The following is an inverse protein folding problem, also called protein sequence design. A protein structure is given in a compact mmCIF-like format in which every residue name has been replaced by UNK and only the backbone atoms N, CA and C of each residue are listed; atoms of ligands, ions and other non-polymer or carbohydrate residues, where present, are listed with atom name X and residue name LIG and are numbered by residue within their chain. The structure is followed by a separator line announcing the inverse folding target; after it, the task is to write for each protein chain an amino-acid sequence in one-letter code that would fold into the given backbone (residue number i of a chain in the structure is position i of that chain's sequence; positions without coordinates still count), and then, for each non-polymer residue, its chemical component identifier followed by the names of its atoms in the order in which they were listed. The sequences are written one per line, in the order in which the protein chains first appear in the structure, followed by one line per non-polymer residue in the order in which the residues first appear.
data_IF_565803739911
#
_entry.id   IF_565803739911
#
_cell.length_a   1.000
_cell.length_b   1.000
_cell.length_c   1.000
_cell.angle_alpha   90.00
_cell.angle_beta   90.00
_cell.angle_gamma   90.00
#
_symmetry.space_group_name_H-M   'P 1'
#
loop_
_entity.id
_entity.type
_entity.pdbx_description
1 polymer ?
#
# COMPACT_ATOMS: atom_id res chain seq x y z
N UNK A 1 -18.67 -8.52 -3.55
CA UNK A 1 -19.63 -7.07 -4.12
C UNK A 1 -19.48 -5.76 -4.25
N UNK A 2 -19.52 -5.04 -5.12
CA UNK A 2 -18.34 -3.70 -5.57
C UNK A 2 -18.38 -2.85 -4.47
N UNK A 3 -18.01 -1.96 -3.97
CA UNK A 3 -17.67 -0.78 -2.79
C UNK A 3 -18.77 0.03 -3.44
N UNK A 4 -19.72 0.90 -2.99
CA UNK A 4 -20.86 1.58 -3.73
C UNK A 4 -21.00 3.07 -2.83
N UNK A 5 -20.61 3.93 -3.81
CA UNK A 5 -20.67 5.45 -3.39
C UNK A 5 -21.10 6.18 -4.42
N UNK A 6 -22.28 7.58 -3.80
CA UNK A 6 -22.54 8.00 -4.92
C UNK A 6 -22.92 8.18 -6.26
N UNK A 7 -23.70 6.97 -6.58
CA UNK A 7 -23.88 6.19 -7.71
C UNK A 7 -22.91 5.94 -8.51
N UNK A 8 -21.52 5.34 -8.03
CA UNK A 8 -20.45 4.55 -8.78
C UNK A 8 -20.34 3.13 -7.92
N UNK A 9 -19.93 2.23 -8.39
CA UNK A 9 -19.21 1.03 -8.23
C UNK A 9 -17.92 0.88 -8.03
N UNK A 10 -17.16 0.84 -7.40
CA UNK A 10 -15.65 0.09 -7.71
C UNK A 10 -15.20 -1.45 -7.20
N UNK A 11 -14.58 -2.18 -8.30
CA UNK A 11 -14.47 -3.51 -7.42
C UNK A 11 -12.86 -3.58 -8.04
N UNK A 12 -11.92 -4.13 -7.24
CA UNK A 12 -10.74 -4.63 -7.14
C UNK A 12 -10.39 -5.83 -7.39
N UNK A 13 -10.41 -6.42 -8.97
CA UNK A 13 -10.16 -7.72 -9.38
C UNK A 13 -8.69 -8.44 -8.99
N UNK A 14 -8.57 -9.16 -8.47
CA UNK A 14 -6.93 -10.17 -8.45
C UNK A 14 -7.30 -11.75 -8.55
N UNK A 15 -6.52 -12.22 -9.56
CA UNK A 15 -6.67 -13.59 -9.90
C UNK A 15 -7.83 -14.04 -10.96
N UNK A 16 -8.44 -13.23 -11.48
CA UNK A 16 -9.97 -13.16 -11.96
C UNK A 16 -11.37 -13.35 -11.20
N UNK A 17 -10.86 -12.57 -9.76
CA UNK A 17 -12.13 -12.52 -9.06
C UNK A 17 -12.30 -11.14 -8.02
N UNK A 18 -13.18 -10.85 -7.86
CA UNK A 18 -13.24 -9.30 -7.17
C UNK A 18 -13.01 -9.62 -5.70
N UNK A 19 -12.42 -8.90 -5.36
CA UNK A 19 -11.65 -8.68 -3.98
C UNK A 19 -12.46 -9.04 -2.82
N UNK A 20 -12.81 -9.72 -1.64
CA UNK A 20 -13.41 -8.93 -0.14
C UNK A 20 -12.88 -7.82 0.22
N UNK A 21 -14.47 -6.80 0.40
CA UNK A 21 -14.01 -5.67 1.54
C UNK A 21 -13.81 -5.66 2.81
N UNK A 22 -13.38 -5.22 3.63
CA UNK A 22 -13.74 -5.28 5.03
C UNK A 22 -13.77 -3.93 5.69
N UNK A 23 -14.36 -3.95 6.36
CA UNK A 23 -14.85 -2.77 7.16
C UNK A 23 -15.00 -1.38 6.29
N UNK A 24 -15.63 -1.39 5.65
CA UNK A 24 -16.19 -0.79 4.93
C UNK A 24 -16.78 0.68 5.18
N UNK A 25 -16.29 1.94 5.16
CA UNK A 25 -16.48 3.56 5.95
C UNK A 25 -16.75 4.39 5.35
N UNK A 26 -17.74 5.44 5.06
CA UNK A 26 -17.58 6.69 4.98
C UNK A 26 -16.74 7.33 5.91
N UNK A 27 -15.58 8.22 5.33
CA UNK A 27 -14.99 9.50 6.42
C UNK A 27 -15.87 10.29 6.58
N UNK A 28 -15.92 10.65 8.16
CA UNK A 28 -16.43 11.31 8.95
C UNK A 28 -16.17 13.09 8.74
N UNK A 29 -14.77 12.86 8.27
CA UNK A 29 -14.05 14.31 8.08
C UNK A 29 -14.55 14.92 6.01
N UNK A 30 -14.57 13.89 5.69
CA UNK A 30 -14.78 13.91 4.17
C UNK A 30 -16.01 13.14 3.80
N UNK A 31 -17.31 13.41 3.57
CA UNK A 31 -17.93 12.31 3.48
C UNK A 31 -18.58 11.88 1.73
N UNK A 32 -17.62 11.99 1.22
CA UNK A 32 -17.56 11.93 -0.11
C UNK A 32 -16.56 11.08 -0.64
N UNK A 33 -15.93 10.56 0.58
CA UNK A 33 -14.92 9.47 0.27
C UNK A 33 -15.21 8.23 1.85
N UNK A 34 -15.40 7.19 0.54
CA UNK A 34 -15.67 5.30 1.45
C UNK A 34 -14.06 5.14 1.28
N UNK A 35 -13.87 4.19 2.13
CA UNK A 35 -12.29 3.28 2.59
C UNK A 35 -13.02 1.73 2.48
N UNK A 36 -12.49 1.05 2.31
CA UNK A 36 -12.30 -0.03 3.25
C UNK A 36 -10.67 -1.10 3.28
N UNK A 37 -10.92 -1.59 3.84
CA UNK A 37 -9.60 -2.94 3.27
C UNK A 37 -10.17 -4.10 2.54
N UNK A 38 -8.95 -4.27 1.92
CA UNK A 38 -8.78 -5.21 0.76
C UNK A 38 -7.57 -6.04 0.83
N UNK A 39 -7.50 -7.85 0.92
CA UNK A 39 -6.46 -8.63 0.79
C UNK A 39 -5.71 -8.17 -0.34
N UNK A 40 -4.26 -8.37 0.10
CA UNK A 40 -3.41 -8.00 -0.98
C UNK A 40 -2.28 -9.45 -0.92
N UNK A 41 -1.94 -10.21 -2.16
CA UNK A 41 -1.12 -11.26 -2.24
C UNK A 41 0.17 -10.71 -3.76
N UNK A 42 1.58 -10.95 -3.08
CA UNK A 42 2.96 -10.72 -3.97
C UNK A 42 2.44 -11.42 -5.02
N UNK A 43 3.29 -10.63 -6.23
CA UNK A 43 2.95 -10.75 -7.08
C UNK A 43 1.74 -10.89 -8.18
N UNK A 44 0.68 -10.79 -7.78
CA UNK A 44 -0.50 -11.32 -8.26
C UNK A 44 -0.85 -9.41 -8.94
N UNK A 45 -1.48 -10.21 -10.66
CA UNK A 45 -2.04 -9.10 -11.01
C UNK A 45 -3.06 -8.34 -10.38
N UNK A 46 -3.63 -7.11 -10.83
CA UNK A 46 -4.98 -6.79 -10.05
C UNK A 46 -5.42 -5.65 -11.31
N UNK A 47 -6.94 -5.44 -10.92
CA UNK A 47 -7.38 -4.69 -12.22
C UNK A 47 -8.38 -3.53 -11.22
N UNK A 48 -8.49 -2.64 -11.97
CA UNK A 48 -9.45 -1.46 -11.05
C UNK A 48 -10.93 -1.74 -11.83
N UNK A 49 -11.97 -1.88 -11.53
CA UNK A 49 -13.12 -1.81 -12.40
C UNK A 49 -13.94 -0.83 -12.30
N UNK A 50 -14.46 0.04 -12.41
CA UNK A 50 -15.47 1.24 -12.15
C UNK A 50 -16.89 1.01 -13.58
N UNK A 51 -17.53 1.93 -12.46
CA UNK A 51 -18.99 0.80 -12.80
C UNK A 51 -19.62 2.51 -12.81
N UNK A 52 -21.07 3.02 -13.63
CA UNK A 52 -22.20 3.42 -13.42
C UNK A 52 -23.66 2.99 -12.64
N UNK A 53 -23.52 3.56 -11.32
CA UNK A 53 -24.94 2.54 -10.95
C UNK A 53 -26.23 3.21 -10.64
N UNK A 54 -26.37 4.36 -11.56
CA UNK A 54 -27.15 5.16 -11.53
C UNK A 54 -27.30 6.35 -12.65
N UNK A 55 -28.39 6.66 -14.15
CA UNK A 55 -28.00 7.56 -14.50
C UNK A 55 -27.75 9.16 -14.12
N UNK A 56 -27.26 9.98 -14.62
CA UNK A 56 -26.23 10.65 -13.73
C UNK A 56 -25.19 11.98 -14.41
N UNK A 57 -24.07 12.27 -14.28
CA UNK A 57 -23.14 13.38 -14.89
C UNK A 57 -22.29 12.29 -15.65
N UNK A 58 -21.37 12.61 -16.83
CA UNK A 58 -20.37 12.12 -17.58
C UNK A 58 -19.44 12.55 -16.43
N UNK A 59 -18.45 11.55 -16.29
CA UNK A 59 -17.09 11.58 -15.35
C UNK A 59 -16.14 10.83 -15.50
N UNK A 60 -15.13 12.01 -15.58
CA UNK A 60 -13.68 11.26 -15.40
C UNK A 60 -12.99 10.78 -13.74
N UNK A 61 -12.53 9.89 -14.27
CA UNK A 61 -11.99 9.07 -12.81
C UNK A 61 -10.69 9.19 -12.97
N UNK A 62 -9.83 8.92 -12.01
CA UNK A 62 -8.35 8.63 -11.81
C UNK A 62 -7.71 7.99 -10.96
N UNK A 63 -6.80 7.28 -11.33
CA UNK A 63 -6.39 6.13 -10.66
C UNK A 63 -4.68 6.91 -9.48
N UNK A 64 -4.77 6.10 -8.46
CA UNK A 64 -3.97 6.60 -7.61
C UNK A 64 -3.41 5.66 -6.72
N UNK A 65 -2.17 5.34 -6.85
CA UNK A 65 -1.46 4.18 -5.69
C UNK A 65 -0.61 4.96 -5.01
N UNK A 66 -0.39 4.14 -3.29
CA UNK A 66 0.60 4.16 -2.33
C UNK A 66 0.78 5.93 -2.21
N UNK A 67 0.05 6.71 -1.50
CA UNK A 67 -0.14 8.04 -1.60
C UNK A 67 0.08 9.00 -2.45
N UNK A 68 0.20 8.72 -3.63
CA UNK A 68 0.02 9.59 -5.20
C UNK A 68 -1.18 10.38 -4.95
N UNK A 69 -0.83 12.27 -4.35
CA UNK A 69 -1.43 12.88 -4.61
C UNK A 69 -2.49 13.15 -6.14
N UNK A 70 -0.46 13.73 -6.71
CA UNK A 70 -0.51 14.56 -8.11
C UNK A 70 -0.64 13.11 -9.18
N UNK A 71 0.20 12.41 -9.20
CA UNK A 71 0.77 11.30 -10.28
C UNK A 71 -0.35 10.54 -10.46
N UNK A 72 -1.56 11.30 -10.99
CA UNK A 72 -2.34 9.62 -11.45
C UNK A 72 -1.93 8.99 -12.45
N UNK A 73 -2.17 7.56 -12.25
CA UNK A 73 -1.50 6.32 -13.26
C UNK A 73 -2.39 5.97 -14.24
N UNK A 74 -3.82 6.10 -14.38
CA UNK A 74 -4.47 6.45 -15.20
C UNK A 74 -5.68 7.37 -15.37
N UNK A 75 -6.24 7.84 -16.28
CA UNK A 75 -7.18 8.39 -16.32
C UNK A 75 -8.50 8.08 -17.80
N UNK A 76 -9.50 8.17 -17.04
CA UNK A 76 -10.71 7.32 -17.89
C UNK A 76 -12.54 8.24 -17.92
N UNK A 77 -12.82 8.17 -19.23
CA UNK A 77 -14.03 8.29 -19.26
C UNK A 77 -14.69 7.59 -18.79
N UNK A 78 -15.44 7.74 -17.87
CA UNK A 78 -16.66 6.76 -17.97
C UNK A 78 -18.43 7.90 -18.26
N UNK A 79 -18.72 7.66 -19.49
CA UNK A 79 -20.01 8.63 -19.99
C UNK A 79 -21.02 7.53 -19.33
N UNK A 80 -22.07 8.79 -19.20
CA UNK A 80 -23.34 8.61 -18.43
C UNK A 80 -24.16 7.86 -19.47
N UNK A 81 -24.23 6.14 -18.54
CA UNK A 81 -24.68 5.57 -19.54
C UNK A 81 -24.97 4.46 -18.40
N UNK A 82 -26.04 3.73 -17.40
CA UNK A 82 -26.06 2.87 -16.56
C UNK A 82 -25.53 1.59 -17.23
N UNK A 83 -24.71 1.29 -15.96
CA UNK A 83 -24.34 -0.11 -15.91
C UNK A 83 -22.83 -0.06 -17.44
N UNK A 84 -22.03 1.13 -17.69
CA UNK A 84 -20.97 1.47 -18.46
C UNK A 84 -19.93 1.23 -17.32
N UNK A 85 -19.23 0.03 -17.71
CA UNK A 85 -17.86 -0.39 -17.48
C UNK A 85 -17.00 -0.01 -18.12
N UNK A 86 -15.52 0.40 -16.85
CA UNK A 86 -14.35 0.65 -17.40
C UNK A 86 -13.79 0.10 -16.94
N UNK A 87 -12.78 -0.70 -17.11
CA UNK A 87 -11.50 -1.41 -16.63
C UNK A 87 -9.74 -0.79 -16.49
N UNK A 88 -9.44 -0.88 -15.53
CA UNK A 88 -8.25 0.00 -16.01
C UNK A 88 -7.56 -1.71 -15.28
N UNK A 89 -6.44 -2.30 -15.92
CA UNK A 89 -5.22 -3.11 -15.63
C UNK A 89 -4.08 -3.18 -15.38
N UNK A 90 -3.65 -2.47 -16.03
CA UNK A 90 -2.02 -1.71 -16.42
C UNK A 90 -2.15 -0.20 -16.88
N UNK A 91 -0.78 0.26 -16.51
CA UNK A 91 -0.32 1.65 -17.39
C UNK A 91 0.10 0.99 -19.01
N UNK A 92 -0.81 1.60 -19.91
CA UNK A 92 -0.06 2.05 -21.30
C UNK A 92 1.04 2.90 -21.60
N UNK A 93 1.41 1.66 -22.07
CA UNK A 93 2.98 2.51 -22.63
C UNK A 93 2.83 2.80 -24.03
N UNK A 94 2.27 1.73 -24.61
CA UNK A 94 1.91 2.47 -26.37
C UNK A 94 0.06 1.87 -26.65
N UNK A 95 -0.47 2.55 -27.76
CA UNK A 95 -1.47 1.85 -27.92
C UNK A 95 -1.62 0.50 -27.69
N UNK A 96 -0.54 0.07 -28.27
CA UNK A 96 -0.77 -1.73 -28.11
C UNK A 96 0.00 -2.63 -26.76
N UNK A 97 0.41 -1.98 -26.15
CA UNK A 97 0.76 -2.78 -24.70
C UNK A 97 1.35 -1.65 -23.87
N UNK A 98 0.50 -2.97 -22.72
CA UNK A 98 0.32 -2.77 -21.34
C UNK A 98 1.47 -3.14 -20.42
N UNK A 99 1.98 -2.19 -19.24
CA UNK A 99 2.23 -2.90 -17.41
C UNK A 99 1.52 -2.87 -16.50
N UNK A 100 1.15 -4.59 -16.72
CA UNK A 100 0.10 -5.13 -15.88
C UNK A 100 0.40 -4.06 -14.15
N UNK A 101 -0.73 -3.83 -13.72
CA UNK A 101 -0.40 -3.65 -11.88
C UNK A 101 -0.39 -4.73 -11.62
N UNK A 102 0.81 -4.69 -10.21
CA UNK A 102 1.42 -5.73 -9.46
C UNK A 102 1.45 -5.26 -8.24
N UNK A 103 0.64 -6.13 -7.36
CA UNK A 103 0.97 -6.12 -5.89
C UNK A 103 2.39 -6.76 -5.25
N UNK A 104 3.45 -5.74 -4.96
CA UNK A 104 4.84 -6.03 -5.09
C UNK A 104 5.38 -6.07 -3.35
N UNK A 105 6.58 -6.21 -3.45
CA UNK A 105 6.99 -6.29 -1.57
C UNK A 105 7.45 -4.84 -1.51
N UNK A 106 7.39 -4.14 -0.37
CA UNK A 106 8.17 -2.74 -0.27
C UNK A 106 9.38 -3.12 -0.62
N UNK A 107 10.21 -2.31 -0.97
CA UNK A 107 11.89 -2.73 -1.25
C UNK A 107 12.07 -1.63 -0.14
N UNK A 108 12.90 -1.27 1.02
CA UNK A 108 13.74 -0.58 1.97
C UNK A 108 14.97 -0.50 1.15
N UNK A 109 15.36 0.81 1.78
CA UNK A 109 16.44 1.03 1.73
C UNK A 109 16.75 1.83 3.23
N UNK A 110 18.39 1.49 3.50
CA UNK A 110 19.02 2.84 4.85
C UNK A 110 19.15 3.87 4.07
N UNK A 111 19.66 4.27 2.84
CA UNK A 111 19.79 5.56 2.60
C UNK A 111 19.17 6.93 3.36
N UNK A 112 19.42 7.58 3.96
CA UNK A 112 18.95 8.03 4.87
C UNK A 112 18.56 9.90 4.22
N UNK A 113 19.00 10.00 2.44
CA UNK A 113 19.02 11.11 1.76
C UNK A 113 17.57 10.60 0.99
N UNK A 114 16.99 9.48 1.01
CA UNK A 114 15.89 9.25 0.33
C UNK A 114 14.16 9.70 0.87
N UNK A 115 13.80 11.02 0.25
CA UNK A 115 12.51 11.29 1.08
C UNK A 115 11.27 10.57 1.73
N UNK A 116 11.75 10.36 2.61
CA UNK A 116 10.63 9.57 3.41
C UNK A 116 8.97 10.04 2.38
N UNK A 117 7.98 8.91 1.71
CA UNK A 117 6.91 9.47 1.45
C UNK A 117 6.04 9.04 2.54
N UNK A 118 5.35 9.47 3.41
CA UNK A 118 4.03 9.41 4.38
C UNK A 118 3.57 7.99 4.87
N UNK A 119 4.47 7.38 5.68
CA UNK A 119 4.18 5.85 6.13
C UNK A 119 2.41 5.63 5.85
N UNK A 120 1.95 6.62 6.27
CA UNK A 120 -0.08 6.54 6.29
C UNK A 120 -0.42 5.76 4.98
N UNK A 121 0.18 6.78 3.66
CA UNK A 121 -0.87 6.57 2.57
C UNK A 121 0.00 5.61 1.52
N UNK A 122 0.59 4.80 2.05
CA UNK A 122 1.51 2.95 1.29
C UNK A 122 0.27 2.03 1.25
N UNK A 123 0.20 1.26 0.55
CA UNK A 123 -0.58 0.44 0.06
C UNK A 123 -1.92 0.60 0.31
N UNK A 124 -2.30 1.71 -0.72
CA UNK A 124 -3.52 2.47 -0.73
C UNK A 124 -3.69 2.23 -2.44
N UNK A 125 -5.26 2.13 -2.57
CA UNK A 125 -5.67 2.27 -4.35
C UNK A 125 -6.73 3.22 -4.00
N UNK A 126 -6.54 4.43 -4.64
CA UNK A 126 -7.87 5.56 -4.33
C UNK A 126 -7.97 5.72 -5.94
N UNK A 127 -9.55 5.94 -5.97
CA UNK A 127 -10.03 6.36 -7.13
C UNK A 127 -10.82 7.35 -7.00
N UNK A 128 -10.48 8.71 -7.95
CA UNK A 128 -11.47 9.85 -7.58
C UNK A 128 -12.24 9.88 -8.86
N UNK A 129 -13.66 10.21 -8.74
CA UNK A 129 -14.40 10.70 -9.55
C UNK A 129 -14.52 12.32 -9.64
N UNK A 130 -14.70 12.61 -10.66
CA UNK A 130 -15.56 14.29 -11.30
C UNK A 130 -16.26 14.49 -12.45
N UNK A 131 -17.42 14.93 -12.04
CA UNK A 131 -18.76 15.45 -13.31
C UNK A 131 -17.78 16.07 -13.92
N UNK A 132 -17.76 16.05 -15.12
CA UNK A 132 -16.94 16.89 -16.34
C UNK A 132 -17.96 17.34 -17.37
N UNK A 133 -18.17 17.57 -18.54
CA UNK A 133 -18.55 17.93 -19.61
C UNK A 133 -17.65 17.36 -21.02
N UNK A 134 -18.08 16.67 -21.73
CA UNK A 134 -16.95 16.06 -22.78
C UNK A 134 -17.44 16.46 -24.24
N UNK A 135 -16.43 17.37 -24.56
CA UNK A 135 -16.61 18.08 -26.04
C UNK A 135 -16.11 17.28 -26.66
N UNK A 136 -15.39 17.60 -27.82
CA UNK A 136 -14.98 16.85 -29.09
C UNK A 136 -13.86 15.91 -28.99
N UNK A 137 -13.98 14.80 -29.82
CA UNK A 137 -13.01 14.03 -29.82
C UNK A 137 -12.03 14.66 -30.52
N UNK A 138 -10.57 14.27 -29.45
CA UNK A 138 -9.04 14.62 -30.17
C UNK A 138 -8.71 13.63 -30.48
N UNK A 139 -7.81 13.32 -31.67
CA UNK A 139 -6.56 12.06 -31.87
C UNK A 139 -6.05 12.37 -30.88
N UNK A 140 -5.28 11.17 -30.45
CA UNK A 140 -3.91 11.03 -29.87
C UNK A 140 -4.21 10.04 -28.47
N UNK A 141 -3.33 9.62 -28.12
CA UNK A 141 -2.97 8.46 -26.54
C UNK A 141 -1.62 9.40 -25.70
N UNK A 142 -2.92 8.84 -24.89
CA UNK A 142 -2.28 9.79 -23.55
C UNK A 142 -1.52 8.39 -22.26
N UNK A 143 0.24 8.86 -22.33
CA UNK A 143 0.97 8.11 -21.47
C UNK A 143 0.85 8.74 -20.41
N UNK A 144 1.35 7.48 -19.24
CA UNK A 144 0.99 8.05 -17.70
C UNK A 144 2.42 7.14 -17.51
N UNK A 145 2.93 8.01 -16.58
CA UNK A 145 4.07 7.58 -15.98
C UNK A 145 4.13 6.81 -14.88
N UNK A 146 4.64 5.72 -14.95
CA UNK A 146 4.96 4.67 -13.86
C UNK A 146 4.73 4.69 -12.74
N UNK A 147 4.29 4.19 -11.39
CA UNK A 147 4.47 4.35 -9.82
C UNK A 147 5.88 4.55 -9.95
N UNK A 148 6.30 5.18 -9.51
CA UNK A 148 7.90 5.27 -9.06
C UNK A 148 7.77 5.30 -7.52
N UNK A 149 7.58 3.96 -7.08
CA UNK A 149 8.16 3.47 -5.67
C UNK A 149 9.10 3.67 -5.54
N UNK A 150 10.01 4.41 -5.27
CA UNK A 150 11.33 4.96 -4.82
C UNK A 150 11.34 4.10 -3.58
N UNK A 151 12.89 3.66 -3.52
CA UNK A 151 13.07 2.36 -2.28
C UNK A 151 13.16 3.70 -0.71
N UNK A 152 11.61 3.61 -0.14
CA UNK A 152 11.71 3.68 1.14
C UNK A 152 12.37 3.45 2.35
N UNK A 153 12.72 4.42 2.90
CA UNK A 153 13.31 4.43 4.51
C UNK A 153 12.92 3.36 5.17
N UNK A 154 13.89 2.74 5.57
CA UNK A 154 13.47 1.89 6.52
C UNK A 154 12.45 1.86 7.74
N UNK A 155 12.68 3.16 8.63
CA UNK A 155 12.28 3.58 10.02
C UNK A 155 10.85 4.04 9.18
N UNK A 156 10.66 4.25 7.85
CA UNK A 156 9.21 4.75 7.40
C UNK A 156 8.03 3.18 7.21
N UNK A 157 8.51 1.94 7.63
CA UNK A 157 7.97 0.58 7.12
C UNK A 157 7.24 0.47 8.01
N UNK A 158 5.65 0.51 7.62
CA UNK A 158 4.72 -0.31 8.28
C UNK A 158 5.35 -1.66 7.98
N UNK A 159 5.66 -3.04 8.90
CA UNK A 159 5.89 -4.34 8.66
C UNK A 159 5.27 -5.22 7.67
N UNK A 160 5.44 -5.45 6.98
CA UNK A 160 4.56 -6.56 6.00
C UNK A 160 3.65 -6.07 4.93
N UNK A 161 4.04 -4.52 4.54
CA UNK A 161 2.82 -3.82 3.40
C UNK A 161 3.58 -4.22 2.50
N UNK A 162 2.53 -4.22 1.33
CA UNK A 162 2.68 -4.65 -0.02
C UNK A 162 2.99 -2.88 -0.82
N UNK A 163 3.24 -2.79 -2.01
CA UNK A 163 3.28 -1.53 -2.55
C UNK A 163 2.26 -2.07 -4.37
N UNK A 164 2.41 -1.05 -4.81
CA UNK A 164 1.88 -1.29 -6.56
C UNK A 164 2.94 -0.88 -7.09
N UNK A 165 3.52 -2.21 -8.17
CA UNK A 165 4.94 -2.00 -8.84
C UNK A 165 3.78 -2.16 -10.42
N UNK A 166 4.73 -2.19 -11.43
CA UNK A 166 4.63 -2.22 -12.80
C UNK A 166 4.87 -3.73 -13.59
N UNK A 167 4.69 -4.51 -13.68
CA UNK A 167 4.48 -5.96 -14.35
C UNK A 167 5.51 -5.44 -15.98
N UNK A 168 6.19 -6.35 -16.24
CA UNK A 168 6.92 -6.11 -17.65
C UNK A 168 5.66 -5.93 -18.65
N UNK A 169 6.13 -4.91 -19.54
CA UNK A 169 5.06 -4.52 -20.73
C UNK A 169 4.69 -5.99 -21.55
N UNK A 170 3.80 -5.99 -21.84
CA UNK A 170 2.82 -6.68 -22.87
C UNK A 170 2.36 -6.67 -23.66
N UNK A 171 1.96 -7.40 -24.66
CA UNK A 171 1.09 -6.67 -25.83
C UNK A 171 -0.61 -7.21 -24.76
N UNK A 172 -1.36 -5.98 -25.69
CA UNK A 172 -2.37 -6.16 -25.01
C UNK A 172 -3.47 -6.89 -25.36
N UNK A 173 -4.43 -7.15 -24.91
CA UNK A 173 -5.20 -8.59 -25.76
C UNK A 173 -6.19 -7.66 -26.82
N UNK A 174 -6.72 -6.50 -26.74
CA UNK A 174 -7.30 -5.64 -26.97
C UNK A 174 -6.86 -4.28 -26.98
N UNK A 175 -6.13 -3.80 -28.18
CA UNK A 175 -5.43 -2.22 -28.17
C UNK A 175 -6.66 -1.15 -27.34
N UNK A 176 -5.80 0.30 -26.84
CA UNK A 176 -6.70 1.08 -26.56
C UNK A 176 -6.61 1.98 -27.79
N UNK A 177 -8.35 2.59 -27.43
CA UNK A 177 -8.34 3.45 -28.46
C UNK A 177 -7.90 4.58 -28.57
N UNK A 178 -7.33 5.35 -29.41
CA UNK A 178 -6.47 6.38 -29.37
C UNK A 178 -7.48 8.17 -29.22
N UNK A 179 -8.65 7.71 -28.22
CA UNK A 179 -9.94 8.50 -28.14
C UNK A 179 -9.31 9.54 -27.15
N UNK A 180 -9.00 10.03 -27.05
CA UNK A 180 -8.95 11.46 -26.45
C UNK A 180 -10.68 12.64 -26.46
N UNK A 181 -11.26 12.78 -25.41
CA UNK A 181 -11.98 13.95 -25.58
C UNK A 181 -11.23 15.27 -24.80
N UNK A 182 -11.70 16.07 -25.14
CA UNK A 182 -12.04 17.70 -24.64
C UNK A 182 -12.86 17.49 -23.81
N UNK A 183 -12.53 17.99 -22.25
CA UNK A 183 -13.06 18.43 -21.33
C UNK A 183 -13.58 19.16 -20.45
N UNK A 184 -14.42 20.02 -20.09
CA UNK A 184 -14.82 20.72 -18.72
C UNK A 184 -15.25 20.61 -17.57
N UNK A 185 -14.03 20.88 -16.33
CA UNK A 185 -14.33 20.19 -15.54
C UNK A 185 -16.18 21.52 -14.66
N UNK A 186 -17.07 20.33 -13.91
CA UNK A 186 -18.08 20.86 -13.68
C UNK A 186 -17.43 20.69 -12.09
N UNK A 187 -16.55 20.06 -11.25
CA UNK A 187 -15.79 19.46 -9.74
C UNK A 187 -14.83 20.41 -9.76
N UNK A 188 -14.39 21.32 -8.76
CA UNK A 188 -12.88 21.63 -8.61
C UNK A 188 -12.43 20.98 -8.58
N UNK A 189 -10.79 20.74 -9.31
CA UNK A 189 -9.71 19.79 -9.00
C UNK A 189 -9.65 19.13 -7.80
N UNK A 190 -9.48 20.08 -6.82
CA UNK A 190 -8.86 19.60 -5.40
C UNK A 190 -10.34 18.57 -4.71
N UNK A 191 -11.46 18.92 -5.13
CA UNK A 191 -12.63 18.45 -4.99
C UNK A 191 -13.84 17.52 -5.55
N UNK A 192 -13.05 16.49 -5.48
CA UNK A 192 -13.87 14.95 -6.78
C UNK A 192 -15.36 14.91 -6.20
N UNK A 193 -15.83 14.86 -7.16
CA UNK A 193 -17.41 14.20 -6.01
C UNK A 193 -17.53 13.02 -5.72
N UNK A 194 -16.96 11.95 -6.18
CA UNK A 194 -16.97 11.42 -5.05
C UNK A 194 -14.92 10.55 -5.15
N UNK A 195 -14.99 9.71 -4.17
CA UNK A 195 -13.37 9.15 -3.60
C UNK A 195 -13.55 8.01 -2.88
N UNK A 196 -13.34 6.51 -3.54
CA UNK A 196 -12.61 5.59 -3.14
C UNK A 196 -10.95 5.18 -2.77
N UNK A 197 -11.05 4.44 -0.98
CA UNK A 197 -10.19 4.27 -1.09
C UNK A 197 -9.98 2.90 -0.62
N UNK A 198 -9.26 1.69 -1.65
CA UNK A 198 -8.98 0.56 -1.08
C UNK A 198 -7.68 0.49 -0.02
N UNK A 199 -7.25 0.20 1.23
CA UNK A 199 -5.95 -0.05 1.62
C UNK A 199 -5.94 -1.57 1.87
N UNK A 200 -4.91 -1.84 0.98
CA UNK A 200 -4.70 -3.17 0.65
C UNK A 200 -3.69 -3.70 1.70
N UNK A 201 -3.72 -5.20 2.02
CA UNK A 201 -2.43 -5.64 2.93
C UNK A 201 -2.22 -7.43 2.82
N UNK A 202 -1.82 -7.94 3.03
CA UNK A 202 -1.86 -9.51 2.59
C UNK A 202 -2.72 -9.92 3.83
N UNK A 203 -3.79 -10.83 3.68
CA UNK A 203 -4.74 -11.34 4.67
C UNK A 203 -4.30 -11.48 5.59
N UNK A 204 -3.12 -12.20 6.19
CA UNK A 204 -2.68 -12.66 7.17
C UNK A 204 -2.54 -11.24 8.18
N UNK A 205 -2.08 -10.46 7.40
CA UNK A 205 -2.13 -9.18 8.33
C UNK A 205 -3.59 -8.44 8.27
N UNK A 206 -4.57 -8.17 7.53
CA UNK A 206 -5.85 -8.02 8.12
C UNK A 206 -6.19 -8.99 8.92
N UNK A 207 -6.28 -10.39 9.05
CA UNK A 207 -6.51 -10.94 10.61
C UNK A 207 -5.85 -10.63 11.33
N UNK A 208 -4.60 -10.78 12.13
CA UNK A 208 -3.83 -10.50 12.87
C UNK A 208 -4.37 -9.24 13.27
N UNK A 209 -4.53 -8.22 12.48
CA UNK A 209 -5.78 -7.05 12.92
C UNK A 209 -7.22 -7.01 13.36
N UNK A 210 -7.44 -7.85 13.45
CA UNK A 210 -9.23 -7.79 13.50
C UNK A 210 -9.68 -7.36 12.63
N UNK A 211 -9.22 -7.40 11.62
CA UNK A 211 -9.77 -6.32 9.91
C UNK A 211 -10.87 -7.83 9.35
N UNK A 212 -9.89 -9.37 9.20
CA UNK A 212 -10.51 -9.95 8.56
C UNK A 212 -11.00 -11.04 9.20
N UNK A 213 -11.67 -12.13 9.11
CA UNK A 213 -12.26 -13.00 10.07
C UNK A 213 -11.16 -14.18 9.85
N UNK A 214 -10.57 -14.76 11.48
CA UNK A 214 -9.73 -15.54 10.97
C UNK A 214 -10.27 -16.82 10.81
N UNK A 215 -9.77 -18.13 10.18
CA UNK A 215 -10.40 -19.49 9.49
C UNK A 215 -10.85 -19.72 11.19
N UNK A 216 -12.15 -20.19 10.81
CA UNK A 216 -12.54 -21.25 12.34
C UNK A 216 -11.65 -22.34 12.26
N UNK A 217 -11.30 -22.74 13.40
CA UNK A 217 -10.42 -24.10 13.54
C UNK A 217 -11.24 -24.88 12.94
N UNK A 218 -11.05 -26.18 12.00
CA UNK A 218 -11.70 -27.34 11.99
C UNK A 218 -12.82 -27.46 12.49
N UNK A 219 -13.77 -27.77 12.15
CA UNK A 219 -15.16 -28.26 13.22
C UNK A 219 -14.39 -29.94 13.66
N UNK A 220 -14.27 -30.14 15.08
CA UNK A 220 -14.04 -31.03 15.80
C UNK A 220 -14.58 -31.72 15.46
N UNK A 221 -14.20 -33.02 14.59
CA UNK A 221 -15.61 -33.73 14.01
C UNK A 221 -14.54 -35.47 14.52
N UNK A 222 -13.89 -35.34 15.70
CA UNK A 222 -13.90 -36.20 16.58
C UNK A 222 -13.15 -35.66 17.76
N UNK A 223 -14.34 -36.21 18.73
CA UNK A 223 -13.46 -35.33 20.43
C UNK A 223 -12.32 -36.75 20.30
N UNK A 224 -11.12 -35.80 20.49
CA UNK A 224 -10.00 -36.80 21.22
C UNK A 224 -10.79 -37.10 22.83
N UNK A 225 -10.88 -37.96 22.56
CA UNK A 225 -11.13 -38.85 24.26
C UNK A 225 -10.02 -38.33 24.98
N UNK A 226 -10.34 -37.36 26.23
CA UNK A 226 -9.33 -37.04 27.17
C UNK A 226 -8.83 -38.33 27.61
N UNK A 227 -8.19 -39.13 27.48
CA UNK A 227 -7.43 -39.53 27.80
C UNK A 227 -6.84 -38.88 29.19
N UNK A 228 -7.43 -38.93 30.23
CA UNK A 228 -6.90 -38.36 31.60
C UNK A 228 -5.61 -38.95 31.63
N UNK A 229 -4.93 -38.35 31.55
CA UNK A 229 -3.38 -38.64 31.84
C UNK A 229 -3.45 -38.09 32.82
N UNK A 230 -4.02 -38.89 34.32
CA UNK A 230 -3.27 -38.59 35.44
C UNK A 230 -1.40 -38.68 35.49
N UNK A 231 -1.38 -37.32 35.38
CA UNK A 231 0.35 -37.24 35.20
C UNK A 231 0.73 -37.37 37.12
N UNK A 232 0.78 -38.09 37.87
CA UNK A 232 1.54 -38.52 39.07
C UNK A 232 2.70 -37.41 38.91
N UNK A 233 2.62 -36.41 39.52
CA UNK A 233 4.02 -35.80 39.13
C UNK A 233 5.15 -36.14 40.16
N UNK A 234 5.61 -36.83 39.25
CA UNK A 234 7.03 -37.19 39.54
C UNK A 234 8.35 -36.18 40.53
N UNK A 235 8.29 -36.57 41.58
CA UNK A 235 9.55 -35.38 42.29
C UNK A 235 10.99 -34.92 41.21
N UNK A 236 11.08 -35.78 40.54
CA UNK A 236 12.17 -35.78 39.42
C UNK A 236 11.93 -34.75 38.40
N UNK A 237 11.09 -34.77 37.78
CA UNK A 237 10.73 -33.33 36.83
C UNK A 237 10.83 -31.95 37.44
N UNK A 238 10.30 -31.71 38.83
CA UNK A 238 10.41 -30.46 39.80
C UNK A 238 11.92 -29.91 39.67
N UNK A 239 12.87 -31.00 40.01
CA UNK A 239 14.03 -31.14 40.08
C UNK A 239 15.12 -30.62 38.92
N UNK A 240 14.83 -31.27 37.73
CA UNK A 240 15.16 -31.10 36.49
C UNK A 240 14.55 -29.47 35.85
N UNK A 241 13.67 -29.25 36.07
CA UNK A 241 13.10 -27.27 36.26
C UNK A 241 13.91 -26.78 36.56
N UNK A 242 14.20 -26.61 38.19
CA UNK A 242 15.31 -26.46 39.22
C UNK A 242 16.62 -26.12 38.40
N UNK A 243 17.07 -27.74 38.18
CA UNK A 243 18.44 -27.47 37.54
C UNK A 243 18.76 -25.82 36.70
N UNK A 244 17.41 -26.62 35.32
CA UNK A 244 17.75 -25.40 33.98
C UNK A 244 17.13 -24.11 34.43
N UNK A 245 16.22 -23.82 35.22
CA UNK A 245 16.51 -22.69 36.02
C UNK A 245 17.44 -21.62 36.44
N UNK A 246 18.10 -22.83 37.31
CA UNK A 246 19.85 -21.98 37.88
C UNK A 246 20.86 -22.19 36.39
N UNK A 247 21.15 -22.85 35.43
CA UNK A 247 21.57 -22.50 34.38
C UNK A 247 21.29 -21.74 33.47
N UNK A 248 20.07 -21.34 33.54
CA UNK A 248 19.95 -20.24 32.40
C UNK A 248 19.75 -18.60 33.54
N UNK A 249 20.12 -18.77 34.61
CA UNK A 249 20.20 -17.73 35.18
C UNK A 249 22.33 -17.24 35.52
N UNK A 250 22.61 -18.38 35.55
CA UNK A 250 24.16 -18.70 35.05
C UNK A 250 24.79 -17.69 34.12
N UNK A 251 23.99 -18.44 32.71
CA UNK A 251 24.30 -18.50 31.51
C UNK A 251 24.35 -16.51 30.96
N UNK A 252 22.97 -15.75 32.03
CA UNK A 252 22.71 -14.76 31.86
C UNK A 252 23.93 -14.16 32.54
N UNK A 253 24.45 -14.50 34.01
CA UNK A 253 25.22 -13.70 34.19
C UNK A 253 26.75 -13.62 33.51
N UNK A 254 27.44 -14.55 33.33
CA UNK A 254 28.21 -14.60 32.33
C UNK A 254 28.54 -13.53 31.32
N UNK A 255 26.93 -13.72 30.40
CA UNK A 255 26.89 -12.52 29.41
C UNK A 255 26.49 -11.33 30.13
N UNK A 256 26.07 -11.01 31.14
CA UNK A 256 26.53 -9.45 31.59
C UNK A 256 27.70 -9.31 32.09
N UNK A 257 28.47 -10.15 32.40
CA UNK A 257 29.97 -9.74 32.90
C UNK A 257 31.14 -9.66 31.73
N UNK A 258 30.89 -10.51 30.74
CA UNK A 258 31.63 -10.24 29.82
C UNK A 258 31.33 -8.94 29.20
N UNK A 259 30.36 -8.47 29.24
CA UNK A 259 30.47 -6.74 28.36
C UNK A 259 30.72 -5.73 29.75
N UNK A 260 31.01 -5.76 30.82
CA UNK A 260 32.21 -5.17 31.61
C UNK A 260 33.44 -4.97 31.08
N UNK A 261 33.89 -5.75 30.84
CA UNK A 261 35.56 -6.11 30.28
C UNK A 261 36.39 -5.76 29.11
N UNK A 262 35.25 -5.32 28.27
CA UNK A 262 35.92 -4.75 26.75
C UNK A 262 35.25 -3.33 26.83
N UNK A 263 36.13 -2.53 27.65
CA UNK A 263 36.03 -0.51 27.78
C UNK A 263 37.79 -0.33 27.72
N UNK A 264 38.27 0.28 26.62
CA UNK A 264 39.56 1.09 26.32
C UNK A 264 39.32 2.42 27.61
N UNK A 265 40.53 2.09 28.03
CA UNK A 265 40.91 3.90 28.84
C UNK A 265 41.47 4.13 27.86
N UNK A 266 41.62 5.68 28.32
CA UNK A 266 42.67 6.56 28.34
C UNK A 266 43.02 7.24 26.58
N UNK A 267 43.55 8.09 26.17
CA UNK A 267 43.69 9.51 26.95
C UNK A 267 44.01 10.56 25.83
N UNK A 268 44.03 11.83 26.29
CA UNK A 268 44.48 13.25 25.64
C UNK A 268 45.53 13.07 24.68
N UNK A 269 45.19 13.89 23.50
CA UNK A 269 46.42 14.88 23.50
C UNK A 269 45.92 16.24 21.97
N UNK A 270 46.19 17.40 22.61
CA UNK A 270 46.10 18.70 22.39
C UNK A 270 47.02 18.19 20.75
N UNK A 271 46.05 19.32 19.71
CA UNK A 271 46.92 20.02 18.89
C UNK A 271 46.64 21.22 18.62
N UNK A 272 46.89 22.71 18.60
CA UNK A 272 46.63 23.56 18.29
C UNK A 272 46.92 24.13 16.54
N UNK A 273 46.91 24.90 15.51
CA UNK A 273 47.15 25.62 14.71
C UNK A 273 46.16 26.34 13.61
N UNK A 274 45.64 27.07 13.73
CA UNK A 274 46.32 28.76 13.24
C UNK A 274 46.29 27.95 11.47
N UNK A 275 46.00 29.20 10.85
CA UNK A 275 45.36 30.11 10.69
C UNK A 275 45.41 30.50 9.32
N UNK A 276 43.91 31.47 8.22
CA UNK A 276 44.70 32.56 7.56
C UNK A 276 42.65 31.99 7.16
N UNK A 277 41.89 33.34 7.20
CA UNK A 277 41.69 34.70 6.90
C UNK A 277 41.65 35.07 5.41
N UNK A 278 40.48 35.90 4.90
CA UNK A 278 40.48 36.27 3.25
C UNK A 278 39.35 36.17 2.95
N UNK A 279 37.87 36.33 3.03
CA UNK A 279 37.49 37.63 3.02
C UNK A 279 36.98 37.83 1.40
N UNK A 280 35.51 39.00 1.85
CA UNK A 280 34.94 40.07 0.61
C UNK A 280 33.79 39.34 0.08
N UNK A 281 32.93 39.58 0.87
CA UNK A 281 31.41 40.47 0.02
C UNK A 281 30.89 39.80 -1.11
N UNK A 282 29.15 39.48 -0.96
CA UNK A 282 28.36 39.93 -1.64
C UNK A 282 28.46 41.21 -2.68
N UNK A 283 27.48 41.35 -3.42
CA UNK A 283 26.42 42.16 -2.94
C UNK A 283 25.50 41.14 -4.15
N UNK A 284 24.08 41.69 -3.89
CA UNK A 284 22.96 41.35 -4.47
C UNK A 284 22.08 41.92 -5.64
N UNK A 285 21.18 41.73 -6.21
CA UNK A 285 20.18 42.27 -7.42
C UNK A 285 20.64 41.27 -9.03
N UNK A 286 19.31 41.10 -9.41
CA UNK A 286 17.87 41.57 -9.33
C UNK A 286 16.75 40.46 -9.67
#
# INVERSE_FOLDING_TARGET
MPLNHRGYSVSIISGGRELEHFKAEIKEDDPRTISCWIPSAEGQNFEVKCCHTRDGWETMWRLYFDGSMDKAVACHSLRDTPGATKTSSGLWVSPTEIKPYIFSKLVTTEDDSISALTPSDLGTIRVSFWRVEYGKTLGGFQTFTPPTNGPIHEKSKKAGSHVVASGSAQVAATPQSGTLLSYEWIDPRNKPYGTFIFRYRPLDLLRANGIAPCPSPPPNGTNPEVVKVEGDANDSDAEEIRTLEERLNEARARRAGKRRLDGPSGTSKSKQNAMNILGISSPAKS
#
